data_IF_937240436688
#
_entry.id   IF_937240436688
#
_cell.length_a   1.000
_cell.length_b   1.000
_cell.length_c   1.000
_cell.angle_alpha   90.00
_cell.angle_beta   90.00
_cell.angle_gamma   90.00
#
_symmetry.space_group_name_H-M   'P 1'
#
loop_
_entity.id
_entity.type
_entity.pdbx_description
1 polymer ?
#
# COMPACT_ATOMS: atom_id res chain seq x y z
N UNK A 1 -3.43 12.42 -1.15
CA UNK A 1 -2.42 11.76 -0.84
C UNK A 1 -3.49 10.39 -0.50
N UNK A 2 -2.99 8.92 -1.25
CA UNK A 2 -3.27 7.90 -1.18
C UNK A 2 -4.04 7.28 -0.29
N UNK A 3 -5.09 6.08 -0.29
CA UNK A 3 -5.34 5.39 1.06
C UNK A 3 -4.14 4.55 1.67
N UNK A 4 -3.56 3.90 0.72
CA UNK A 4 -2.15 3.02 1.50
C UNK A 4 -1.32 4.09 1.84
N UNK A 5 -0.70 5.26 1.97
CA UNK A 5 0.00 6.09 2.51
C UNK A 5 -0.61 6.39 3.76
N UNK A 6 -1.99 6.48 4.04
CA UNK A 6 -2.27 6.90 5.20
C UNK A 6 -2.30 5.37 5.87
N UNK A 7 -2.75 3.97 5.50
CA UNK A 7 -2.73 2.83 6.13
C UNK A 7 -1.74 2.45 6.53
N UNK A 8 -0.58 2.94 5.75
CA UNK A 8 0.77 2.72 6.19
C UNK A 8 1.20 3.53 7.70
N UNK A 9 0.74 5.01 7.49
CA UNK A 9 1.18 5.73 8.60
C UNK A 9 0.51 5.11 9.74
N UNK A 10 -0.86 4.35 9.59
CA UNK A 10 -1.29 3.40 10.84
C UNK A 10 -0.65 2.53 10.95
N UNK A 11 0.09 2.00 10.32
CA UNK A 11 0.59 1.01 10.34
C UNK A 11 1.65 1.13 11.65
N UNK A 12 2.50 2.21 11.07
CA UNK A 12 3.49 2.70 11.88
C UNK A 12 3.42 3.09 13.27
N UNK A 13 2.10 3.81 13.27
CA UNK A 13 1.91 4.14 14.51
C UNK A 13 1.46 2.89 15.48
N UNK A 14 0.86 2.12 15.14
CA UNK A 14 0.55 0.82 15.95
C UNK A 14 1.89 0.03 16.12
N UNK A 15 2.53 0.02 15.09
CA UNK A 15 4.01 -0.53 16.27
C UNK A 15 4.59 -0.02 16.87
N UNK A 16 4.78 1.67 17.09
CA UNK A 16 4.96 2.37 17.98
C UNK A 16 4.10 1.73 19.55
N UNK A 17 2.63 1.97 19.16
CA UNK A 17 2.21 1.21 20.60
C UNK A 17 2.30 0.21 20.89
N UNK A 18 2.54 -0.88 20.40
CA UNK A 18 2.77 -2.42 20.62
C UNK A 18 4.39 -2.25 21.17
N UNK A 19 5.27 -1.34 21.38
CA UNK A 19 6.34 -0.80 22.06
C UNK A 19 6.23 -0.49 23.77
N UNK A 20 5.02 0.20 23.55
CA UNK A 20 4.53 0.91 25.23
C UNK A 20 4.02 0.04 25.50
N UNK A 21 2.72 -0.50 24.63
CA UNK A 21 2.07 -1.59 25.81
C UNK A 21 2.26 -2.80 25.86
N UNK A 22 3.10 -3.82 25.00
CA UNK A 22 2.95 -5.14 24.25
C UNK A 22 2.09 -5.65 24.60
N UNK A 23 1.17 -4.81 23.58
CA UNK A 23 -0.50 -5.56 23.47
C UNK A 23 -0.14 -6.13 22.22
N UNK A 24 -0.32 -7.11 21.88
CA UNK A 24 -0.14 -8.11 20.57
C UNK A 24 -1.40 -7.39 19.58
N UNK A 25 -2.64 -6.96 19.75
CA UNK A 25 -3.70 -6.47 19.01
C UNK A 25 -2.79 -5.00 18.06
N UNK A 26 -1.89 -4.51 18.53
CA UNK A 26 -1.45 -3.56 18.03
C UNK A 26 -0.48 -3.56 16.56
N UNK A 27 0.11 -5.02 17.21
CA UNK A 27 1.13 -6.29 16.08
C UNK A 27 -0.07 -6.31 14.86
N UNK A 28 -0.71 -6.80 15.35
CA UNK A 28 -2.25 -7.50 14.44
C UNK A 28 -2.29 -6.30 13.23
N UNK A 29 -2.78 -5.31 14.23
CA UNK A 29 -3.28 -4.34 13.30
C UNK A 29 -2.45 -3.47 12.10
N UNK A 30 -0.95 -3.75 12.41
CA UNK A 30 -0.43 -3.47 11.69
C UNK A 30 0.01 -4.33 10.67
N UNK A 31 -0.11 -5.77 10.78
CA UNK A 31 -0.09 -6.79 9.83
C UNK A 31 -1.30 -6.55 8.58
N UNK A 32 -2.23 -6.57 9.23
CA UNK A 32 -3.34 -6.28 8.99
C UNK A 32 -3.77 -4.99 7.83
N UNK A 33 -2.84 -3.78 7.86
CA UNK A 33 -2.40 -2.70 6.73
C UNK A 33 -1.45 -3.03 5.82
N UNK A 34 -0.33 -4.12 5.89
CA UNK A 34 0.20 -4.50 4.88
C UNK A 34 -0.34 -5.90 4.13
N UNK A 35 -0.89 -6.41 4.92
CA UNK A 35 -2.04 -7.71 4.38
C UNK A 35 -2.75 -7.18 2.71
N UNK A 36 -3.50 -6.05 3.87
CA UNK A 36 -3.94 -5.05 2.53
C UNK A 36 -3.71 -4.82 1.28
N UNK A 37 -2.13 -4.21 1.53
CA UNK A 37 -1.15 -3.86 0.08
C UNK A 37 -1.04 -4.99 -0.71
N UNK A 38 -1.18 -5.97 0.03
CA UNK A 38 -0.72 -7.13 -0.51
C UNK A 38 -1.60 -8.49 -1.43
N UNK A 39 -3.03 -7.61 -0.85
CA UNK A 39 -3.98 -8.33 -1.70
C UNK A 39 -5.31 -8.67 -0.33
N UNK A 40 -5.10 -8.55 0.46
CA UNK A 40 -6.27 -9.20 1.74
C UNK A 40 -7.24 -7.59 1.88
N UNK A 41 -7.98 -7.67 0.32
CA UNK A 41 -8.76 -5.93 0.09
C UNK A 41 -10.19 -6.64 -0.39
N UNK A 42 -11.00 -5.46 -0.69
CA UNK A 42 -12.03 -6.22 -1.06
C UNK A 42 -12.01 -6.57 -3.14
N UNK A 43 -10.80 -6.46 -3.61
CA UNK A 43 -10.81 -6.61 -5.30
C UNK A 43 -9.93 -7.87 -5.23
N UNK A 44 -9.74 -8.23 -4.01
CA UNK A 44 -8.32 -9.63 -3.94
C UNK A 44 -7.23 -8.90 -5.10
N UNK A 45 -6.77 -7.78 -4.76
CA UNK A 45 -5.85 -7.44 -5.56
C UNK A 45 -4.72 -6.91 -5.00
N UNK A 46 -2.90 -7.86 -5.14
CA UNK A 46 -2.15 -6.72 -5.12
C UNK A 46 -1.98 -5.21 -5.30
N UNK A 47 -1.70 -4.22 -4.20
CA UNK A 47 -1.49 -2.83 -4.66
C UNK A 47 -0.31 -2.66 -4.98
N UNK A 48 0.77 -3.58 -5.18
CA UNK A 48 2.25 -3.28 -5.64
C UNK A 48 2.06 -4.01 -6.85
N UNK A 49 2.90 -3.85 -7.88
CA UNK A 49 3.44 -4.09 -9.03
C UNK A 49 4.16 -5.27 -8.89
N UNK A 50 3.50 -6.11 -9.71
CA UNK A 50 4.46 -7.52 -10.50
C UNK A 50 4.74 -8.38 -8.85
N UNK A 51 3.52 -8.16 -7.78
CA UNK A 51 3.35 -8.70 -6.80
C UNK A 51 2.07 -9.36 -6.19
N UNK A 52 2.36 -10.93 -6.44
CA UNK A 52 1.00 -11.58 -6.12
C UNK A 52 0.83 -12.06 -7.95
N UNK A 53 -0.16 -12.61 -7.81
CA UNK A 53 -1.33 -13.45 -8.70
C UNK A 53 -1.96 -12.33 -9.38
N UNK A 54 -2.42 -11.16 -8.99
CA UNK A 54 -2.91 -10.34 -9.34
C UNK A 54 -2.45 -8.92 -9.15
N UNK A 55 -2.35 -8.06 -9.87
CA UNK A 55 -1.76 -6.79 -9.02
C UNK A 55 -2.34 -5.76 -10.58
N UNK A 56 -2.04 -4.31 -10.61
CA UNK A 56 -2.12 -3.10 -11.50
C UNK A 56 -1.35 -3.15 -12.77
N UNK A 57 -1.96 -3.21 -13.75
CA UNK A 57 -0.80 -3.36 -15.10
C UNK A 57 -0.34 -1.92 -15.42
N UNK A 58 -0.91 -1.06 -14.89
CA UNK A 58 -1.06 0.31 -15.58
C UNK A 58 -1.24 0.89 -14.66
N UNK A 59 -0.59 1.77 -15.08
CA UNK A 59 -0.27 3.41 -13.75
C UNK A 59 -0.39 4.31 -14.44
N UNK A 60 -1.01 5.82 -13.98
CA UNK A 60 -1.03 6.80 -13.82
C UNK A 60 0.32 7.76 -13.25
N UNK A 61 0.76 8.01 -14.41
CA UNK A 61 2.43 8.86 -13.92
C UNK A 61 2.41 10.19 -15.39
N UNK A 62 3.37 11.18 -14.82
CA UNK A 62 3.61 12.60 -16.10
C UNK A 62 4.22 11.79 -16.91
N UNK A 63 4.77 10.71 -17.02
CA UNK A 63 5.59 10.16 -18.71
C UNK A 63 4.60 9.68 -19.16
N UNK A 64 3.74 9.63 -18.61
CA UNK A 64 2.32 9.03 -19.81
C UNK A 64 1.91 10.11 -21.15
N UNK A 65 2.11 11.00 -20.36
CA UNK A 65 1.41 12.22 -20.92
C UNK A 65 2.74 12.90 -21.90
N UNK A 66 3.90 12.29 -21.85
CA UNK A 66 5.19 12.40 -22.34
C UNK A 66 5.24 11.30 -24.02
N UNK A 67 3.99 10.35 -24.02
CA UNK A 67 4.45 9.83 -25.18
C UNK A 67 5.55 8.21 -24.86
N UNK A 68 5.90 8.49 -23.86
CA UNK A 68 7.41 7.15 -23.22
C UNK A 68 6.56 6.64 -22.60
N UNK A 69 7.03 5.28 -23.22
CA UNK A 69 6.55 3.90 -23.09
C UNK A 69 6.71 3.79 -21.53
N UNK A 70 5.92 3.03 -20.66
CA UNK A 70 5.72 2.96 -19.08
C UNK A 70 6.47 1.65 -19.05
N UNK A 71 7.86 1.76 -18.29
CA UNK A 71 8.37 0.67 -17.78
C UNK A 71 7.48 -0.13 -16.72
N UNK A 72 7.33 -0.99 -16.53
CA UNK A 72 7.33 -1.57 -15.30
C UNK A 72 8.10 -1.15 -14.40
N UNK A 73 7.86 -0.98 -12.98
CA UNK A 73 8.19 -0.37 -11.23
C UNK A 73 8.04 -1.52 -10.72
N UNK A 74 8.30 -3.08 -10.61
CA UNK A 74 8.27 -3.94 -9.66
C UNK A 74 8.72 -3.45 -8.60
N UNK A 75 6.98 -3.93 -7.87
CA UNK A 75 7.16 -3.24 -6.51
C UNK A 75 6.65 -2.00 -5.78
N UNK A 76 6.25 -1.26 -7.14
CA UNK A 76 5.90 0.36 -6.64
C UNK A 76 4.35 -0.35 -6.32
N UNK A 77 4.19 0.64 -4.86
CA UNK A 77 3.02 0.59 -4.46
C UNK A 77 2.39 2.24 -5.31
N UNK A 78 0.72 1.81 -5.76
CA UNK A 78 0.11 2.48 -6.03
C UNK A 78 -0.89 3.31 -4.67
N UNK A 79 -1.37 4.36 -4.83
CA UNK A 79 -2.72 5.16 -4.20
C UNK A 79 -3.40 3.97 -3.33
N UNK A 80 -4.21 3.48 -4.10
CA UNK A 80 -4.98 2.23 -3.78
C UNK A 80 -6.05 2.29 -3.77
N UNK A 81 -7.01 1.64 -3.03
CA UNK A 81 -8.49 1.91 -2.97
C UNK A 81 -8.96 2.63 -2.38
N UNK A 82 -10.42 3.44 -3.35
CA UNK A 82 -10.48 4.39 -2.92
C UNK A 82 -12.35 4.86 -2.98
N UNK A 83 -13.16 5.79 -2.60
CA UNK A 83 -13.94 5.52 -3.26
C UNK A 83 -14.62 6.28 -4.88
N UNK A 84 -15.75 6.02 -5.42
CA UNK A 84 -15.58 6.21 -6.63
C UNK A 84 -16.62 7.91 -6.58
N UNK A 85 -16.61 8.87 -7.24
CA UNK A 85 -16.60 10.13 -7.34
C UNK A 85 -17.20 10.79 -6.22
N UNK A 86 -16.65 10.59 -5.06
CA UNK A 86 -17.38 11.39 -3.93
C UNK A 86 -18.48 11.25 -3.35
N UNK A 87 -19.61 10.84 -3.47
CA UNK A 87 -20.50 10.55 -3.31
C UNK A 87 -21.39 9.01 -3.29
N UNK A 88 -19.90 8.42 -3.01
CA UNK A 88 -20.61 6.21 -2.82
C UNK A 88 -19.75 6.05 -2.06
N UNK A 89 -19.86 5.50 -1.07
CA UNK A 89 -19.18 4.71 0.19
C UNK A 89 -18.64 3.46 -0.48
N UNK A 90 -18.63 3.05 -1.45
CA UNK A 90 -18.80 1.57 -2.39
C UNK A 90 -17.28 1.69 -2.66
N UNK A 91 -16.20 0.44 -2.23
CA UNK A 91 -14.71 0.72 -2.58
C UNK A 91 -14.47 0.70 -4.73
N UNK A 92 -13.84 0.95 -4.54
CA UNK A 92 -13.26 1.75 -6.23
C UNK A 92 -11.93 1.63 -6.23
N UNK A 93 -11.66 0.84 -7.42
CA UNK A 93 -9.87 0.69 -7.50
C UNK A 93 -10.41 0.14 -9.27
N UNK A 94 -9.14 0.88 -9.96
CA UNK A 94 -9.44 1.77 -11.23
C UNK A 94 -8.31 -0.21 -11.89
N UNK A 95 -9.50 -0.76 -12.51
CA UNK A 95 -8.97 -1.81 -13.12
C UNK A 95 -8.87 -2.28 -14.55
N UNK A 96 -9.51 -1.19 -15.06
CA UNK A 96 -9.67 -0.92 -16.75
C UNK A 96 -8.35 -1.64 -17.85
N UNK A 97 -7.21 -1.32 -16.76
CA UNK A 97 -6.06 -1.94 -18.09
C UNK A 97 -5.71 -0.44 -19.27
N UNK A 98 -6.94 0.44 -19.03
CA UNK A 98 -6.30 1.75 -20.14
C UNK A 98 -4.98 2.25 -19.55
N UNK A 99 -4.43 2.50 -21.08
CA UNK A 99 -3.14 3.58 -20.95
C UNK A 99 -3.36 4.52 -19.80
N UNK A 100 -4.00 5.22 -19.38
CA UNK A 100 -3.84 6.29 -18.21
C UNK A 100 -5.25 6.23 -17.66
N UNK A 101 -5.41 5.42 -16.87
CA UNK A 101 -5.82 4.61 -14.91
C UNK A 101 -6.21 6.28 -14.45
N UNK A 102 -7.34 6.39 -13.62
CA UNK A 102 -7.66 6.79 -12.72
C UNK A 102 -6.37 7.05 -11.64
N UNK A 103 -6.18 8.37 -11.76
CA UNK A 103 -4.79 9.00 -10.80
C UNK A 103 -5.05 8.82 -9.58
N UNK A 104 -5.85 8.90 -8.89
CA UNK A 104 -6.66 8.86 -6.95
C UNK A 104 -6.46 7.47 -6.84
N UNK A 105 -6.77 6.46 -7.93
CA UNK A 105 -6.26 4.92 -7.43
C UNK A 105 -4.57 4.75 -7.91
N UNK A 106 -4.44 4.97 -9.19
CA UNK A 106 -3.43 4.10 -9.52
C UNK A 106 -1.99 4.62 -9.93
N UNK A 107 -2.40 5.67 -8.81
CA UNK A 107 -0.76 6.72 -8.92
C UNK A 107 0.02 6.53 -8.00
N UNK A 108 1.40 6.28 -8.64
CA UNK A 108 2.53 5.70 -7.76
C UNK A 108 3.25 7.07 -7.59
N UNK A 109 3.40 7.45 -5.84
CA UNK A 109 4.20 8.46 -5.15
C UNK A 109 5.15 7.75 -4.18
N UNK A 110 6.62 8.90 -4.13
CA UNK A 110 7.37 8.41 -3.67
C UNK A 110 7.03 8.11 -1.94
N UNK A 111 6.03 9.05 -1.07
CA UNK A 111 5.37 8.55 0.04
C UNK A 111 4.69 7.14 0.37
N UNK A 112 4.05 6.22 -0.45
CA UNK A 112 3.95 5.02 -0.65
C UNK A 112 4.68 4.42 -0.63
N UNK A 113 6.11 4.47 -1.15
CA UNK A 113 7.02 3.14 -1.10
C UNK A 113 7.79 3.75 -0.21
N UNK A 114 7.81 4.77 0.35
CA UNK A 114 8.51 5.14 1.21
C UNK A 114 8.02 4.61 2.77
N UNK A 115 6.69 4.94 2.56
CA UNK A 115 6.02 4.71 4.01
C UNK A 115 6.14 3.00 3.74
N UNK A 116 5.63 1.95 3.04
CA UNK A 116 5.90 0.75 2.82
C UNK A 116 7.69 0.40 3.56
N UNK A 117 8.28 0.84 2.96
CA UNK A 117 9.77 0.00 3.01
C UNK A 117 10.09 0.40 4.90
N UNK A 118 9.86 2.33 5.25
CA UNK A 118 9.60 2.09 6.65
C UNK A 118 9.00 1.40 7.87
N UNK A 119 7.53 0.95 7.50
CA UNK A 119 6.79 -0.03 7.88
C UNK A 119 7.48 -1.40 8.06
N UNK A 120 7.81 -1.75 6.95
CA UNK A 120 8.47 -3.10 7.19
C UNK A 120 10.22 -3.38 7.83
N UNK A 121 10.49 -1.91 7.59
CA UNK A 121 11.93 -1.56 8.67
C UNK A 121 11.81 -1.74 10.43
N UNK A 122 10.35 -1.48 10.16
CA UNK A 122 10.25 -1.09 11.48
C UNK A 122 9.82 -2.45 12.39
N UNK A 123 8.80 -3.16 11.48
CA UNK A 123 8.27 -4.66 11.90
C UNK A 123 9.67 -5.45 11.93
N UNK A 124 10.39 -4.99 11.37
CA UNK A 124 11.73 -6.22 11.58
C UNK A 124 12.64 -5.69 12.61
N UNK A 125 12.55 -4.25 13.20
CA UNK A 125 13.06 -4.23 14.73
C UNK A 125 12.45 -5.00 15.98
N UNK A 126 11.33 -4.59 15.57
CA UNK A 126 9.79 -5.68 16.70
C UNK A 126 10.30 -6.93 16.84
N UNK A 127 10.79 -7.49 15.58
CA UNK A 127 10.94 -9.14 15.79
C UNK A 127 12.50 -8.95 15.94
N UNK A 128 12.97 -8.77 15.70
CA UNK A 128 14.09 -8.84 16.63
C UNK A 128 14.25 -8.71 17.98
N UNK A 129 13.55 -7.79 18.59
CA UNK A 129 13.35 -7.39 19.96
C UNK A 129 13.04 -8.65 20.57
N UNK A 130 12.05 -9.17 20.09
CA UNK A 130 11.03 -10.59 20.55
C UNK A 130 12.07 -11.43 20.65
N UNK A 131 12.98 -11.47 19.74
CA UNK A 131 13.73 -12.79 19.66
C UNK A 131 14.97 -12.46 20.73
N UNK A 132 15.37 -11.35 20.93
CA UNK A 132 16.25 -11.49 22.36
C UNK A 132 16.06 -11.04 23.94
N UNK A 133 14.38 -11.32 24.04
CA UNK A 133 13.87 -10.73 25.47
C UNK A 133 13.14 -12.32 25.41
N UNK A 134 14.02 -13.34 25.01
CA UNK A 134 12.98 -15.00 24.69
C UNK A 134 14.42 -15.64 25.89
#
# INVERSE_FOLDING_TARGET
MGTNSNLLYAAITMGKAYKYKNDPRYLGFMYDQLNWILGNNPFNISLMEEQGSAFPTTYHHRYLFGGVDRGAVPGSVVNGIMWKDYQDDRPYFDMSGVDIPVSSTNECWLPHNTNYLRTLAYLKTIQKQNIFNK
#
